data_IF_612563753582
#
_entry.id   IF_612563753582
#
_cell.length_a   1.000
_cell.length_b   1.000
_cell.length_c   1.000
_cell.angle_alpha   90.00
_cell.angle_beta   90.00
_cell.angle_gamma   90.00
#
_symmetry.space_group_name_H-M   'P 1'
#
loop_
_entity.id
_entity.type
_entity.pdbx_description
1 polymer ?
#
# COMPACT_ATOMS: atom_id res chain seq x y z
N UNK A 1 14.47 -20.91 24.48
CA UNK A 1 14.57 -20.80 23.04
C UNK A 1 13.50 -21.01 21.94
N UNK A 2 13.04 -22.25 21.98
CA UNK A 2 11.93 -22.56 21.42
C UNK A 2 10.68 -21.57 20.96
N UNK A 3 10.28 -21.08 22.03
CA UNK A 3 9.53 -19.74 22.40
C UNK A 3 9.52 -18.72 21.62
N UNK A 4 10.87 -18.33 21.55
CA UNK A 4 11.54 -17.02 20.62
C UNK A 4 11.49 -17.18 19.33
N UNK A 5 11.86 -18.34 18.81
CA UNK A 5 12.40 -19.06 17.55
C UNK A 5 10.88 -19.30 16.96
N UNK A 6 10.11 -19.64 17.67
CA UNK A 6 8.04 -19.56 17.17
C UNK A 6 7.61 -18.06 16.83
N UNK A 7 8.47 -17.26 17.48
CA UNK A 7 7.71 -16.02 17.65
C UNK A 7 8.43 -15.31 16.41
N UNK A 8 9.81 -15.53 16.06
CA UNK A 8 10.48 -15.11 15.18
C UNK A 8 9.99 -15.42 13.76
N UNK A 9 9.71 -16.85 14.01
CA UNK A 9 8.86 -17.54 12.71
C UNK A 9 7.27 -17.06 12.23
N UNK A 10 6.71 -16.74 12.90
CA UNK A 10 5.65 -15.81 12.79
C UNK A 10 5.84 -14.64 12.59
N UNK A 11 6.31 -13.47 12.95
CA UNK A 11 6.89 -12.02 12.55
C UNK A 11 7.45 -12.84 10.66
N UNK A 12 8.47 -13.55 10.80
CA UNK A 12 9.11 -14.02 9.06
C UNK A 12 7.57 -14.03 8.07
N UNK A 13 6.84 -14.53 8.83
CA UNK A 13 5.92 -15.69 8.06
C UNK A 13 4.54 -13.93 7.68
N UNK A 14 4.52 -13.38 8.71
CA UNK A 14 3.54 -12.13 8.91
C UNK A 14 4.04 -10.80 7.40
N UNK A 15 5.46 -10.94 7.37
CA UNK A 15 6.41 -10.46 6.60
C UNK A 15 6.13 -10.61 4.96
N UNK A 16 6.50 -12.01 5.22
CA UNK A 16 6.53 -12.63 4.02
C UNK A 16 4.92 -12.26 3.31
N UNK A 17 3.86 -12.29 4.46
CA UNK A 17 2.36 -12.49 3.49
C UNK A 17 2.15 -10.85 3.33
N UNK A 18 2.99 -10.02 4.12
CA UNK A 18 2.79 -8.57 4.01
C UNK A 18 2.79 -8.23 2.01
N UNK A 19 4.22 -8.95 2.10
CA UNK A 19 5.14 -8.46 0.90
C UNK A 19 4.09 -9.06 -0.10
N UNK A 20 3.31 -10.71 -0.24
CA UNK A 20 2.93 -10.96 -1.62
C UNK A 20 1.65 -10.45 -1.33
N UNK A 21 1.38 -10.12 -0.81
CA UNK A 21 -0.21 -9.52 -0.74
C UNK A 21 -0.24 -8.23 -1.15
N UNK A 22 1.19 -7.55 -0.59
CA UNK A 22 1.24 -5.97 -1.23
C UNK A 22 1.90 -6.20 -3.08
N UNK A 23 2.76 -6.70 -3.33
CA UNK A 23 2.86 -6.71 -4.06
C UNK A 23 1.79 -7.66 -5.26
N UNK A 24 1.21 -8.52 -5.21
CA UNK A 24 -0.03 -8.81 -6.27
C UNK A 24 -1.30 -7.82 -5.73
N UNK A 25 -1.55 -6.90 -5.41
CA UNK A 25 -2.40 -5.93 -5.19
C UNK A 25 -2.29 -4.96 -6.04
N UNK A 26 -0.56 -4.46 -5.61
CA UNK A 26 0.06 -3.52 -6.64
C UNK A 26 -0.04 -3.85 -8.12
N UNK A 27 0.04 -5.39 -8.35
CA UNK A 27 0.45 -5.59 -9.84
C UNK A 27 -1.11 -5.34 -10.48
N UNK A 28 -1.93 -5.89 -9.87
CA UNK A 28 -3.26 -6.19 -9.69
C UNK A 28 -3.86 -4.66 -10.30
N UNK A 29 -3.69 -3.77 -9.11
CA UNK A 29 -4.25 -2.31 -9.70
C UNK A 29 -3.17 -1.35 -10.83
N UNK A 30 -2.15 -2.19 -10.82
CA UNK A 30 -0.87 -0.90 -11.97
C UNK A 30 -1.44 -1.67 -13.50
N UNK A 31 -1.93 -2.93 -13.73
CA UNK A 31 -2.05 -4.12 -14.57
C UNK A 31 -3.55 -3.48 -15.13
N UNK A 32 -4.35 -3.71 -14.31
CA UNK A 32 -5.97 -3.42 -14.42
C UNK A 32 -6.33 -2.05 -14.73
N UNK A 33 -5.52 -1.09 -14.31
CA UNK A 33 -6.50 0.31 -13.91
C UNK A 33 -5.43 1.17 -13.87
N UNK A 34 -4.13 1.63 -14.18
CA UNK A 34 -3.00 2.15 -14.64
C UNK A 34 -2.20 2.06 -15.61
N UNK A 35 -2.49 1.50 -16.88
CA UNK A 35 -1.69 0.94 -17.77
C UNK A 35 -1.31 2.46 -18.26
N UNK A 36 -2.10 3.34 -18.62
CA UNK A 36 -1.77 4.80 -18.76
C UNK A 36 -2.22 5.69 -17.50
N UNK A 37 -2.03 6.84 -16.68
CA UNK A 37 -1.94 7.89 -15.87
C UNK A 37 -3.60 8.15 -15.85
N UNK A 38 -3.94 7.54 -14.77
CA UNK A 38 -6.10 8.29 -14.65
C UNK A 38 -6.15 9.08 -14.98
N UNK A 39 -7.35 9.75 -15.14
CA UNK A 39 -7.98 10.91 -15.54
C UNK A 39 -7.35 11.75 -14.22
N UNK A 40 -8.00 11.25 -13.01
CA UNK A 40 -8.33 11.70 -11.92
C UNK A 40 -7.14 12.06 -11.22
N UNK A 41 -5.89 11.56 -11.48
CA UNK A 41 -4.02 11.56 -11.12
C UNK A 41 -4.04 12.95 -11.69
N UNK A 42 -4.41 12.85 -13.26
CA UNK A 42 -3.96 14.04 -14.09
C UNK A 42 -4.70 15.33 -13.30
N UNK A 43 -5.61 15.38 -13.40
CA UNK A 43 -6.65 16.62 -12.57
C UNK A 43 -6.29 17.24 -11.28
N UNK A 44 -5.47 15.75 -10.86
CA UNK A 44 -5.26 16.84 -9.15
C UNK A 44 -4.01 17.03 -9.21
N UNK A 45 -2.66 16.21 -10.07
CA UNK A 45 -1.38 16.64 -10.29
C UNK A 45 -1.62 18.12 -10.96
N UNK A 46 -2.20 18.52 -11.68
CA UNK A 46 -2.95 19.80 -12.35
C UNK A 46 -3.42 21.05 -11.56
N UNK A 47 -4.41 20.40 -10.95
CA UNK A 47 -4.66 21.69 -9.40
C UNK A 47 -3.84 21.79 -8.47
N UNK A 48 -2.87 20.51 -8.27
CA UNK A 48 -1.50 21.15 -7.44
C UNK A 48 -0.35 21.81 -7.92
N UNK A 49 -0.13 21.53 -9.06
CA UNK A 49 0.44 22.42 -10.02
C UNK A 49 0.00 24.03 -9.89
N UNK A 50 -1.35 24.16 -10.71
CA UNK A 50 -1.73 25.41 -10.46
C UNK A 50 -1.93 26.21 -9.09
N UNK A 51 -2.08 25.58 -8.14
CA UNK A 51 -1.50 25.98 -6.48
C UNK A 51 -0.37 26.56 -6.40
N UNK A 52 0.56 25.74 -6.74
CA UNK A 52 1.90 26.21 -6.36
C UNK A 52 2.78 27.30 -7.55
N UNK A 53 1.75 27.89 -8.59
CA UNK A 53 2.25 28.90 -9.38
C UNK A 53 3.60 28.91 -10.35
N UNK A 54 3.82 27.58 -10.21
CA UNK A 54 4.91 26.60 -11.44
C UNK A 54 4.40 25.93 -12.49
N UNK A 55 4.38 27.54 -13.48
CA UNK A 55 4.18 27.42 -15.21
C UNK A 55 5.11 26.42 -15.58
N UNK A 56 5.71 26.51 -15.38
CA UNK A 56 7.22 25.76 -16.12
C UNK A 56 6.52 24.46 -16.26
N UNK A 57 6.26 23.58 -15.45
CA UNK A 57 5.99 22.42 -14.98
C UNK A 57 4.59 21.93 -15.26
N UNK A 58 3.82 22.64 -16.66
CA UNK A 58 2.65 23.05 -17.08
C UNK A 58 2.16 21.36 -17.88
N UNK A 59 3.12 20.36 -18.35
CA UNK A 59 2.59 19.13 -18.38
C UNK A 59 2.66 18.01 -17.34
N UNK A 60 1.79 17.12 -17.06
CA UNK A 60 1.39 16.55 -15.92
C UNK A 60 2.11 15.24 -16.04
N UNK A 61 2.45 15.07 -17.58
CA UNK A 61 3.23 13.86 -18.26
C UNK A 61 4.50 13.75 -17.85
N UNK A 62 4.75 14.97 -17.25
CA UNK A 62 6.30 14.88 -16.58
C UNK A 62 6.07 14.79 -15.23
N UNK A 63 5.07 14.68 -14.71
CA UNK A 63 4.92 13.87 -13.18
C UNK A 63 4.66 12.91 -13.45
N UNK A 64 4.24 12.14 -14.44
CA UNK A 64 3.32 11.29 -14.53
C UNK A 64 3.83 9.93 -14.19
N UNK A 65 5.16 9.67 -14.23
CA UNK A 65 6.19 8.45 -13.26
C UNK A 65 6.07 8.74 -11.61
N UNK A 66 6.33 10.54 -11.27
CA UNK A 66 6.90 10.50 -9.60
C UNK A 66 4.95 10.32 -9.02
N UNK A 67 3.94 10.74 -9.76
CA UNK A 67 2.64 10.30 -9.63
C UNK A 67 2.19 9.00 -9.29
N UNK A 68 2.56 8.46 -10.30
CA UNK A 68 2.30 7.19 -10.25
C UNK A 68 3.18 5.89 -8.93
N UNK A 69 4.12 6.58 -8.65
CA UNK A 69 4.81 5.80 -7.62
C UNK A 69 4.45 6.59 -6.41
N UNK A 70 3.61 7.36 -6.17
CA UNK A 70 3.20 8.41 -4.86
C UNK A 70 2.46 7.41 -4.54
N UNK A 71 1.05 6.68 -5.80
CA UNK A 71 -0.08 5.81 -5.64
C UNK A 71 0.42 4.50 -4.95
N UNK A 72 1.40 4.05 -5.73
CA UNK A 72 2.13 2.87 -5.56
C UNK A 72 2.43 2.77 -3.97
N UNK A 73 3.13 3.97 -3.52
CA UNK A 73 3.62 3.91 -1.85
C UNK A 73 2.08 4.00 -1.01
N UNK A 74 1.09 4.79 -1.54
CA UNK A 74 -0.10 4.72 -0.59
C UNK A 74 -0.67 3.50 -0.78
N UNK A 75 -1.08 2.70 -1.70
CA UNK A 75 -1.18 1.18 -2.00
C UNK A 75 -0.49 0.03 -0.79
N UNK A 76 0.94 0.46 -1.14
CA UNK A 76 1.77 -0.24 -0.03
C UNK A 76 1.29 0.00 1.56
N UNK A 77 0.95 1.19 2.20
CA UNK A 77 0.73 1.90 3.21
C UNK A 77 -0.80 0.98 3.97
N UNK A 78 -1.85 1.43 2.48
CA UNK A 78 -3.25 0.71 2.83
C UNK A 78 -3.35 -0.76 3.20
N UNK A 79 -2.32 -1.58 2.14
CA UNK A 79 -2.70 -3.12 2.62
C UNK A 79 -1.61 -3.17 3.71
N UNK A 80 0.23 -3.03 4.12
CA UNK A 80 -0.14 -3.05 5.23
C UNK A 80 -0.65 -2.69 6.85
N UNK A 81 -1.58 -1.55 6.28
CA UNK A 81 -2.76 -0.87 7.71
C UNK A 81 -3.68 -2.36 7.75
N UNK A 82 -4.26 -2.72 6.52
CA UNK A 82 -4.76 -3.72 6.71
C UNK A 82 -4.77 -4.56 7.09
N UNK A 83 -3.65 -5.51 6.63
CA UNK A 83 -2.86 -6.68 7.41
C UNK A 83 -2.78 -7.08 9.27
N UNK A 84 -2.03 -5.64 9.39
CA UNK A 84 -1.92 -5.46 10.56
C UNK A 84 -3.28 -5.35 11.44
N UNK A 85 -4.03 -5.20 11.00
CA UNK A 85 -5.38 -5.02 11.49
C UNK A 85 -6.42 -6.58 11.36
N UNK A 86 -5.95 -6.98 10.58
CA UNK A 86 -6.32 -8.21 10.27
C UNK A 86 -5.69 -9.35 11.36
N UNK A 87 -4.53 -8.97 12.10
CA UNK A 87 -3.64 -9.59 12.25
C UNK A 87 -4.24 -9.54 14.17
N UNK A 88 -4.48 -8.46 14.17
CA UNK A 88 -4.82 -7.89 15.80
C UNK A 88 -6.15 -8.46 15.76
N UNK A 89 -7.49 -8.68 14.79
CA UNK A 89 -8.49 -9.31 14.79
C UNK A 89 -7.98 -10.60 15.04
N UNK A 90 -7.61 -11.39 14.71
CA UNK A 90 -7.08 -12.60 14.72
C UNK A 90 -6.77 -12.81 16.07
N UNK A 91 -5.89 -12.30 16.11
CA UNK A 91 -4.70 -12.16 17.83
C UNK A 91 -6.11 -12.16 19.05
N UNK A 92 -7.00 -11.42 18.88
CA UNK A 92 -8.65 -10.85 19.93
C UNK A 92 -9.43 -11.91 19.95
N UNK A 93 -9.52 -12.87 18.72
CA UNK A 93 -10.56 -13.92 18.76
C UNK A 93 -9.46 -15.18 19.85
N UNK A 94 -8.43 -15.24 19.21
CA UNK A 94 -7.43 -16.54 19.63
C UNK A 94 -7.98 -16.23 21.53
N UNK A 95 -7.75 -15.38 21.73
CA UNK A 95 -7.38 -14.57 23.32
C UNK A 95 -8.85 -15.14 23.71
N UNK A 96 -10.02 -14.52 23.29
CA UNK A 96 -11.23 -14.53 23.68
C UNK A 96 -11.81 -16.19 23.46
N UNK A 97 -11.28 -16.86 22.86
CA UNK A 97 -11.58 -18.64 22.91
C UNK A 97 -10.91 -19.52 24.03
N UNK A 98 -9.40 -18.98 23.99
CA UNK A 98 -8.97 -19.30 25.70
C UNK A 98 -9.23 -19.16 27.09
N UNK A 99 -10.21 -17.96 26.72
CA UNK A 99 -10.65 -17.73 28.08
C UNK A 99 -12.23 -18.44 28.83
N UNK A 100 -12.42 -19.06 27.85
CA UNK A 100 -13.43 -20.03 28.21
C UNK A 100 -13.27 -21.65 28.00
#
# INVERSE_FOLDING_TARGET
>A
MKNVLLVIVQIVALVLMIYFTGVHFAQYIVHNHMQEMPLWLYDLIRLALDHTGNSDIREPDDLSTIALLSVLSICWIAATLVVISFYFIVRKIIRMRCDV
#
